data_IF_332306724846
#
_entry.id   IF_332306724846
#
_cell.length_a   1.000
_cell.length_b   1.000
_cell.length_c   1.000
_cell.angle_alpha   90.00
_cell.angle_beta   90.00
_cell.angle_gamma   90.00
#
_symmetry.space_group_name_H-M   'P 1'
#
loop_
_entity.id
_entity.type
_entity.pdbx_description
1 polymer ?
#
# COMPACT_ATOMS: atom_id res chain seq x y z
N UNK A 1 28.15 35.44 -14.44
CA UNK A 1 26.79 36.02 -13.84
C UNK A 1 25.69 34.54 -14.60
N UNK A 2 25.72 33.65 -13.95
CA UNK A 2 24.92 32.50 -14.38
C UNK A 2 24.32 31.40 -13.20
N UNK A 3 25.27 31.21 -12.09
CA UNK A 3 25.17 30.01 -11.23
C UNK A 3 23.80 30.64 -9.92
N UNK A 4 24.20 32.20 -9.28
CA UNK A 4 23.15 32.26 -8.52
C UNK A 4 21.56 32.82 -8.83
N UNK A 5 21.18 32.49 -10.12
CA UNK A 5 19.86 32.83 -10.70
C UNK A 5 19.59 31.26 -10.29
N UNK A 6 19.80 30.68 -10.74
CA UNK A 6 19.45 28.68 -10.75
C UNK A 6 19.02 28.51 -9.29
N UNK A 7 20.22 28.84 -8.35
CA UNK A 7 19.68 28.33 -6.61
C UNK A 7 19.10 29.33 -5.87
N UNK A 8 18.48 30.64 -6.37
CA UNK A 8 17.49 30.96 -6.01
C UNK A 8 15.89 31.18 -6.48
N UNK A 9 16.07 30.66 -8.17
CA UNK A 9 14.67 29.97 -8.27
C UNK A 9 14.28 28.41 -7.79
N UNK A 10 15.17 27.80 -7.59
CA UNK A 10 14.89 26.46 -6.92
C UNK A 10 14.11 26.39 -5.18
N UNK A 11 14.86 27.53 -4.84
CA UNK A 11 14.40 28.10 -3.06
C UNK A 11 13.26 28.61 -3.35
N UNK A 12 12.94 29.10 -4.21
CA UNK A 12 11.36 30.20 -4.05
C UNK A 12 10.66 29.22 -5.01
N UNK A 13 10.47 27.98 -5.70
CA UNK A 13 10.00 26.96 -5.97
C UNK A 13 9.79 26.13 -5.01
N UNK A 14 10.45 25.81 -4.25
CA UNK A 14 10.26 25.22 -2.43
C UNK A 14 9.42 25.53 -1.77
N UNK A 15 10.24 27.09 -1.18
CA UNK A 15 9.07 27.73 -0.13
C UNK A 15 7.40 27.47 -1.28
N UNK A 16 7.61 27.96 -2.10
CA UNK A 16 6.17 27.86 -3.02
C UNK A 16 5.09 27.07 -2.47
N UNK A 17 5.90 25.82 -2.83
CA UNK A 17 5.41 24.16 -2.86
C UNK A 17 4.93 23.89 -1.57
N UNK A 18 5.95 24.13 -0.54
CA UNK A 18 6.00 24.23 0.88
C UNK A 18 4.45 25.02 1.31
N UNK A 19 4.44 26.00 1.17
CA UNK A 19 3.34 27.16 1.66
C UNK A 19 2.03 26.46 1.30
N UNK A 20 2.02 26.25 -0.22
CA UNK A 20 0.68 25.03 -0.31
C UNK A 20 0.65 23.94 0.12
N UNK A 21 1.40 22.87 0.53
CA UNK A 21 1.27 21.68 0.70
C UNK A 21 0.82 22.04 2.50
N UNK A 22 0.82 23.10 3.46
CA UNK A 22 0.67 23.76 4.24
C UNK A 22 -0.64 23.88 4.72
N UNK A 23 -0.93 25.21 3.52
CA UNK A 23 -2.30 25.44 3.90
C UNK A 23 -3.33 24.58 3.17
N UNK A 24 -3.09 23.33 2.38
CA UNK A 24 -3.81 22.72 1.76
C UNK A 24 -3.96 21.80 3.48
N UNK A 25 -3.31 21.28 3.86
CA UNK A 25 -2.91 20.43 5.11
C UNK A 25 -3.91 21.05 6.13
N UNK A 26 -3.98 21.97 6.66
CA UNK A 26 -4.86 23.35 7.19
C UNK A 26 -5.99 23.03 7.03
N UNK A 27 -6.63 23.47 5.72
CA UNK A 27 -8.07 23.29 5.41
C UNK A 27 -8.59 21.79 5.62
N UNK A 28 -7.52 20.80 5.14
CA UNK A 28 -8.39 19.36 5.11
C UNK A 28 -8.28 18.77 6.98
N UNK A 29 -7.53 19.33 8.20
CA UNK A 29 -7.85 19.33 9.50
C UNK A 29 -8.93 19.99 9.94
N UNK A 30 -8.97 21.04 9.25
CA UNK A 30 -10.19 21.67 9.93
C UNK A 30 -11.97 21.45 9.60
N UNK A 31 -11.71 20.51 8.08
CA UNK A 31 -12.94 19.90 7.50
C UNK A 31 -12.63 18.40 8.26
N UNK A 32 -11.54 17.95 8.59
CA UNK A 32 -11.71 16.60 9.48
C UNK A 32 -12.17 17.20 10.58
N UNK A 33 -11.80 18.26 11.04
CA UNK A 33 -13.07 18.82 12.30
C UNK A 33 -14.53 18.76 12.63
N UNK A 34 -14.57 19.62 11.24
CA UNK A 34 -15.98 19.55 11.12
C UNK A 34 -16.90 18.46 10.65
N UNK A 35 -16.50 17.55 10.33
CA UNK A 35 -17.03 15.78 10.73
C UNK A 35 -17.70 15.57 11.55
N UNK A 36 -16.44 15.63 12.75
CA UNK A 36 -17.11 15.30 14.32
C UNK A 36 -18.56 15.89 14.97
N UNK A 37 -17.86 17.53 14.53
CA UNK A 37 -18.90 18.71 14.94
C UNK A 37 -20.48 18.75 13.89
N UNK A 38 -20.18 18.12 12.60
CA UNK A 38 -21.51 18.63 12.08
C UNK A 38 -23.20 17.41 12.67
N UNK A 39 -23.71 18.90 12.76
CA UNK A 39 -25.63 18.15 13.45
C UNK A 39 -25.92 17.16 11.85
N UNK A 40 -25.97 17.30 11.14
CA UNK A 40 -26.64 16.65 10.13
C UNK A 40 -25.71 15.39 9.29
N UNK A 41 -26.26 14.27 8.91
CA UNK A 41 -25.36 13.16 8.42
C UNK A 41 -25.08 13.80 6.74
N UNK A 42 -25.90 14.85 6.32
CA UNK A 42 -25.36 15.51 5.14
C UNK A 42 -24.32 16.35 5.22
N UNK A 43 -24.24 17.12 5.48
CA UNK A 43 -22.71 17.76 6.50
C UNK A 43 -21.66 17.07 6.60
N UNK A 44 -22.08 16.10 7.58
CA UNK A 44 -20.99 14.89 7.66
C UNK A 44 -20.21 14.71 6.31
N UNK A 45 -20.73 14.27 5.16
CA UNK A 45 -20.59 13.37 4.11
C UNK A 45 -19.85 14.84 2.92
N UNK A 46 -20.38 15.82 3.31
CA UNK A 46 -19.84 17.12 2.64
C UNK A 46 -18.45 17.44 3.04
N UNK A 47 -18.69 17.69 4.14
CA UNK A 47 -17.07 17.78 4.83
C UNK A 47 -15.85 16.72 4.84
N UNK A 48 -16.52 15.38 4.61
CA UNK A 48 -15.64 14.37 4.46
C UNK A 48 -15.03 14.28 2.89
N UNK A 49 -16.25 14.75 1.49
CA UNK A 49 -15.78 14.68 0.66
C UNK A 49 -15.01 15.84 0.47
N UNK A 50 -14.70 16.47 1.05
CA UNK A 50 -14.05 18.05 0.80
C UNK A 50 -12.83 17.90 1.63
N UNK A 51 -12.41 16.99 2.28
CA UNK A 51 -11.56 16.87 3.49
C UNK A 51 -10.47 15.39 2.31
N UNK A 52 -10.92 14.48 1.41
CA UNK A 52 -10.84 14.11 0.51
C UNK A 52 -9.95 14.46 -0.97
N UNK A 53 -10.58 15.23 -1.33
CA UNK A 53 -10.39 16.40 -2.32
C UNK A 53 -8.87 16.89 -2.06
N UNK A 54 -8.66 17.67 -0.86
CA UNK A 54 -7.81 18.47 -0.55
C UNK A 54 -6.37 17.16 0.14
N UNK A 55 -6.76 16.42 0.35
CA UNK A 55 -5.81 15.61 0.91
C UNK A 55 -5.39 14.88 -0.85
N UNK A 56 -6.05 14.83 -1.29
CA UNK A 56 -5.51 14.38 -2.89
C UNK A 56 -4.56 15.51 -3.45
N UNK A 57 -4.87 16.85 -3.38
CA UNK A 57 -4.62 17.94 -3.70
C UNK A 57 -2.57 18.47 -3.45
N UNK A 58 -2.70 17.46 -2.04
CA UNK A 58 -1.10 17.68 -1.25
C UNK A 58 -0.54 17.17 -2.56
N UNK A 59 -0.78 15.66 -2.98
CA UNK A 59 0.07 15.23 -4.54
C UNK A 59 0.16 16.23 -5.92
N UNK A 60 1.34 16.61 -6.39
CA UNK A 60 1.59 17.64 -7.67
C UNK A 60 1.14 16.20 -9.05
N UNK A 61 1.39 14.98 -8.40
CA UNK A 61 0.79 14.14 -9.34
C UNK A 61 0.16 13.04 -8.60
N UNK A 62 -1.23 12.26 -8.82
CA UNK A 62 -1.15 10.75 -7.57
C UNK A 62 0.07 9.50 -7.96
N UNK A 63 -0.10 9.48 -6.94
CA UNK A 63 1.09 8.20 -6.30
C UNK A 63 0.31 6.75 -7.29
N UNK A 64 -0.67 6.59 -7.90
CA UNK A 64 -1.42 5.61 -8.57
C UNK A 64 -0.67 5.69 -9.89
N UNK A 65 -0.71 7.07 -10.26
CA UNK A 65 -0.38 7.31 -11.49
C UNK A 65 1.11 7.71 -12.28
N UNK A 66 1.90 8.10 -10.92
CA UNK A 66 3.49 8.38 -11.38
C UNK A 66 4.34 7.34 -11.08
N UNK A 67 3.88 6.41 -9.97
CA UNK A 67 4.67 5.06 -9.39
C UNK A 67 4.24 4.05 -9.93
N UNK A 68 2.99 4.13 -10.81
CA UNK A 68 2.43 2.38 -11.55
C UNK A 68 3.68 2.39 -12.42
N UNK A 69 4.14 0.72 -12.65
CA UNK A 69 5.49 0.30 -13.70
C UNK A 69 4.48 0.67 -15.08
N UNK A 70 5.38 0.85 -15.61
CA UNK A 70 4.93 1.05 -17.04
C UNK A 70 6.25 0.34 -18.00
N UNK A 71 6.41 0.12 -18.84
CA UNK A 71 7.53 0.02 -20.14
C UNK A 71 8.46 0.40 -20.45
N UNK A 72 9.48 0.27 -20.15
CA UNK A 72 10.37 1.10 -20.21
C UNK A 72 11.38 1.84 -18.89
N UNK A 73 10.65 1.34 -17.38
CA UNK A 73 11.11 1.75 -16.71
C UNK A 73 11.88 0.58 -15.84
N UNK A 74 13.48 1.15 -15.70
CA UNK A 74 14.75 0.27 -15.34
C UNK A 74 14.69 -0.81 -13.96
N UNK A 75 14.07 -1.06 -13.71
CA UNK A 75 14.41 -1.31 -11.83
C UNK A 75 16.01 -0.94 -11.18
N UNK A 76 16.97 -1.40 -12.11
CA UNK A 76 18.19 -1.59 -11.02
C UNK A 76 18.76 -0.06 -11.27
N UNK A 77 18.17 0.95 -11.98
CA UNK A 77 18.25 2.68 -13.15
C UNK A 77 17.51 2.86 -11.11
N UNK A 78 16.23 2.44 -11.03
CA UNK A 78 15.57 3.59 -9.99
C UNK A 78 16.15 2.82 -8.92
N UNK A 79 16.47 1.59 -8.76
CA UNK A 79 17.09 1.50 -7.05
C UNK A 79 18.55 2.60 -6.33
N UNK A 80 19.22 2.43 -8.36
CA UNK A 80 20.52 3.40 -8.03
C UNK A 80 20.13 5.15 -7.65
N UNK A 81 19.80 5.20 -8.17
CA UNK A 81 19.38 6.66 -9.22
C UNK A 81 18.42 7.30 -8.01
N UNK A 82 17.46 6.61 -8.17
CA UNK A 82 15.93 7.41 -7.59
C UNK A 82 15.53 6.72 -6.57
N UNK A 83 16.03 5.92 -5.98
CA UNK A 83 15.28 5.37 -4.16
C UNK A 83 15.35 6.04 -3.55
N UNK A 84 15.64 7.41 -3.54
CA UNK A 84 16.00 8.58 -2.19
C UNK A 84 14.81 9.42 -2.81
N UNK A 85 14.43 9.30 -4.32
CA UNK A 85 13.32 10.47 -4.69
C UNK A 85 11.84 10.31 -3.62
N UNK A 86 11.32 11.83 -4.14
CA UNK A 86 10.07 11.57 -4.11
C UNK A 86 8.97 12.24 -4.92
N UNK A 87 8.80 11.78 -5.73
CA UNK A 87 8.05 11.85 -7.06
C UNK A 87 7.04 12.11 -6.61
N UNK A 88 6.31 13.32 -7.28
CA UNK A 88 4.76 13.61 -6.92
C UNK A 88 4.49 14.24 -5.71
N UNK A 89 5.42 14.59 -4.72
CA UNK A 89 5.61 14.96 -3.20
C UNK A 89 6.58 16.09 -3.23
N UNK A 90 5.76 17.45 -3.05
CA UNK A 90 7.18 18.32 -2.78
C UNK A 90 7.38 18.75 -1.41
N UNK A 91 6.79 18.09 -0.48
CA UNK A 91 7.02 18.04 0.95
C UNK A 91 7.82 17.71 1.57
N UNK A 92 7.95 17.83 2.82
CA UNK A 92 9.48 16.90 3.76
C UNK A 92 8.67 16.01 4.07
N UNK A 93 9.54 15.35 5.43
CA UNK A 93 8.92 14.81 6.34
C UNK A 93 7.85 14.75 7.50
N UNK A 94 7.96 15.73 7.92
CA UNK A 94 7.18 16.98 8.53
C UNK A 94 5.25 16.84 7.79
N UNK A 95 5.68 17.06 6.54
CA UNK A 95 4.37 17.46 5.63
C UNK A 95 3.68 16.01 5.65
N UNK A 96 4.66 14.76 5.17
CA UNK A 96 3.69 13.70 4.94
C UNK A 96 3.74 12.56 6.44
N UNK A 97 4.22 13.05 7.18
CA UNK A 97 3.96 12.48 8.57
C UNK A 97 2.35 12.95 8.88
N UNK A 98 2.55 14.37 8.89
CA UNK A 98 0.83 15.07 9.19
C UNK A 98 -0.32 14.66 7.64
N UNK A 99 0.14 14.23 6.62
CA UNK A 99 -0.45 13.87 5.61
C UNK A 99 -1.03 12.20 6.18
N UNK A 100 0.07 11.42 6.60
CA UNK A 100 -0.61 10.04 7.46
C UNK A 100 -1.52 10.36 8.24
N UNK A 101 -1.27 10.70 9.42
CA UNK A 101 -2.25 11.14 10.11
C UNK A 101 -3.43 11.60 9.75
N UNK A 102 -3.52 12.38 8.87
CA UNK A 102 -4.87 12.60 8.32
C UNK A 102 -5.61 12.04 7.33
N UNK A 103 -4.88 11.42 6.52
CA UNK A 103 -5.19 9.98 6.04
C UNK A 103 -6.09 9.27 6.86
N UNK A 104 -5.42 8.71 7.84
CA UNK A 104 -5.55 7.56 8.50
C UNK A 104 -7.06 7.45 8.96
N UNK A 105 -8.07 8.39 9.36
CA UNK A 105 -9.45 8.68 9.81
C UNK A 105 -10.06 8.36 8.41
N UNK A 106 -9.91 8.66 7.30
CA UNK A 106 -10.24 8.48 5.80
C UNK A 106 -9.85 6.77 5.60
N UNK A 107 -9.18 6.25 5.80
CA UNK A 107 -9.01 5.24 5.62
C UNK A 107 -9.40 4.39 6.79
N UNK A 108 -9.78 4.53 7.99
CA UNK A 108 -10.30 3.77 9.00
C UNK A 108 -11.76 3.99 8.46
N UNK A 109 -12.55 5.09 7.98
CA UNK A 109 -13.83 4.76 7.51
C UNK A 109 -14.14 4.33 6.41
N UNK A 110 -13.16 4.32 5.71
CA UNK A 110 -13.74 3.81 4.27
C UNK A 110 -13.26 2.13 4.35
N UNK A 111 -12.30 1.68 5.41
CA UNK A 111 -11.99 0.32 6.01
C UNK A 111 -13.61 -0.53 6.66
N UNK A 112 -14.14 0.80 7.38
CA UNK A 112 -15.64 0.34 8.15
C UNK A 112 -16.42 -0.21 6.87
N UNK A 113 -16.93 0.76 6.41
CA UNK A 113 -17.83 0.73 5.12
C UNK A 113 -17.34 -0.19 4.01
N UNK A 114 -16.05 -0.98 3.98
CA UNK A 114 -15.90 -2.14 3.43
C UNK A 114 -16.21 -3.17 4.08
N UNK A 115 -15.95 -3.31 5.28
CA UNK A 115 -16.21 -4.17 6.12
C UNK A 115 -17.84 -4.45 6.61
N UNK A 116 -18.80 -3.44 6.37
CA UNK A 116 -20.12 -2.95 6.62
C UNK A 116 -20.85 -3.68 5.51
N UNK A 117 -20.69 -3.45 4.28
CA UNK A 117 -20.82 -3.82 3.35
C UNK A 117 -20.40 -5.51 2.71
N UNK A 118 -19.44 -6.23 3.18
CA UNK A 118 -19.02 -7.52 3.06
C UNK A 118 -20.04 -8.56 4.04
N UNK A 119 -20.59 -7.99 5.30
CA UNK A 119 -21.31 -8.61 6.29
C UNK A 119 -23.06 -8.13 5.30
N UNK A 120 -22.93 -7.53 4.80
CA UNK A 120 -24.26 -7.38 4.65
C UNK A 120 -24.17 -8.58 3.02
N UNK A 121 -23.43 -9.16 2.19
CA UNK A 121 -23.30 -9.67 1.26
C UNK A 121 -22.91 -9.67 0.20
N UNK A 122 -22.00 -8.25 -0.01
CA UNK A 122 -20.93 -7.47 -1.04
C UNK A 122 -19.86 -8.46 -1.16
N UNK A 123 -19.32 -9.08 -2.13
CA UNK A 123 -17.72 -9.68 -2.44
C UNK A 123 -17.24 -8.53 -2.62
N UNK A 124 -17.08 -7.23 -2.30
CA UNK A 124 -15.75 -6.72 -2.46
C UNK A 124 -14.89 -6.95 -1.26
N UNK A 125 -13.70 -6.91 -1.71
CA UNK A 125 -12.21 -6.60 -0.89
C UNK A 125 -11.49 -6.23 -0.95
N UNK A 126 -10.37 -6.19 -0.69
CA UNK A 126 -8.82 -5.29 -1.19
C UNK A 126 -7.75 -6.36 -0.94
N UNK A 127 -6.80 -6.63 -1.58
CA UNK A 127 -5.71 -7.39 -1.13
C UNK A 127 -4.25 -6.55 -2.04
N UNK A 128 -3.98 -6.35 -0.67
CA UNK A 128 -2.38 -5.50 -0.90
C UNK A 128 -1.17 -6.23 -0.55
N UNK A 129 -0.35 -6.50 -1.45
CA UNK A 129 1.11 -7.17 -2.05
C UNK A 129 1.86 -6.26 -1.99
N UNK A 130 2.65 -6.48 -0.41
CA UNK A 130 3.62 -5.98 -0.76
C UNK A 130 5.34 -6.46 -1.00
N UNK A 131 5.98 -6.26 -1.51
CA UNK A 131 6.84 -6.69 -1.89
C UNK A 131 8.56 -5.83 -1.94
N UNK A 132 9.52 -6.39 -2.29
CA UNK A 132 10.93 -5.18 -1.66
C UNK A 132 12.07 -6.11 -1.57
N UNK A 133 13.30 -5.76 -1.72
CA UNK A 133 14.10 -6.51 -1.56
C UNK A 133 14.01 -6.90 0.29
N UNK A 134 14.88 -7.50 0.82
CA UNK A 134 15.31 -7.33 2.51
C UNK A 134 15.72 -6.12 2.53
N UNK A 135 15.29 -5.82 4.11
CA UNK A 135 15.21 -4.35 4.31
C UNK A 135 14.83 -3.03 4.22
N UNK A 136 14.38 -3.36 3.00
CA UNK A 136 13.23 -2.39 2.25
C UNK A 136 12.43 -1.37 2.87
N UNK A 137 11.50 -2.13 4.15
CA UNK A 137 10.79 -1.83 4.84
C UNK A 137 9.18 -2.39 5.14
N UNK A 138 8.80 -3.28 4.52
CA UNK A 138 7.20 -3.99 4.36
C UNK A 138 6.99 -3.95 5.75
N UNK A 139 7.54 -4.30 6.82
CA UNK A 139 7.32 -4.51 8.20
C UNK A 139 6.76 -2.79 8.63
N UNK A 140 7.88 -1.74 8.17
CA UNK A 140 7.33 -0.68 8.66
C UNK A 140 5.85 -0.07 8.02
N UNK A 141 5.92 -0.32 6.50
CA UNK A 141 4.41 0.11 5.59
C UNK A 141 3.60 -0.42 6.72
N UNK A 142 3.45 -2.01 7.39
CA UNK A 142 2.15 -2.59 7.70
C UNK A 142 2.06 -2.09 9.05
N UNK A 143 3.33 -1.44 9.53
CA UNK A 143 2.66 -1.14 11.57
C UNK A 143 2.20 0.54 10.96
N UNK A 144 2.84 1.13 10.44
CA UNK A 144 2.55 3.05 10.41
C UNK A 144 1.19 3.45 9.63
N UNK A 145 1.15 2.38 8.29
CA UNK A 145 0.04 2.26 7.28
C UNK A 145 -1.39 1.86 7.68
N UNK A 146 -1.68 0.86 8.88
CA UNK A 146 -2.30 0.15 8.93
C UNK A 146 -2.95 0.17 10.74
N UNK A 147 -2.19 0.78 11.42
CA UNK A 147 -2.08 1.00 12.69
C UNK A 147 -3.39 1.56 13.05
N UNK A 148 -4.22 2.61 12.71
CA UNK A 148 -5.34 2.97 12.63
C UNK A 148 -6.39 2.23 12.09
N UNK A 149 -6.37 1.33 11.72
CA UNK A 149 -8.12 0.43 10.96
C UNK A 149 -8.05 -0.51 12.25
N UNK A 150 -9.57 -0.44 12.02
CA UNK A 150 -10.05 -1.77 13.01
C UNK A 150 -9.53 -2.78 12.64
N UNK A 151 -9.38 -3.94 13.55
CA UNK A 151 -8.84 -5.52 13.49
C UNK A 151 -9.67 -5.92 13.00
N UNK A 152 -11.21 -5.93 13.31
CA UNK A 152 -11.91 -6.42 12.27
C UNK A 152 -12.03 -5.99 11.38
N UNK A 153 -11.29 -6.68 10.06
CA UNK A 153 -11.77 -6.45 8.68
C UNK A 153 -10.44 -6.28 8.09
N UNK A 154 -9.20 -6.86 8.91
CA UNK A 154 -7.63 -6.69 8.50
C UNK A 154 -7.42 -7.70 8.61
N UNK A 155 -7.00 -8.42 7.69
CA UNK A 155 -5.78 -9.80 7.51
C UNK A 155 -4.69 -9.70 7.13
N UNK A 156 -3.52 -9.59 8.12
CA UNK A 156 -2.30 -9.66 8.15
C UNK A 156 -1.57 -11.15 7.49
N UNK A 157 -0.74 -11.46 6.49
CA UNK A 157 0.10 -12.91 6.57
C UNK A 157 1.44 -12.31 5.73
N UNK A 158 2.01 -12.86 6.65
CA UNK A 158 3.52 -12.77 6.13
C UNK A 158 4.12 -14.26 5.32
N UNK A 159 4.24 -14.34 4.22
CA UNK A 159 5.02 -15.36 3.12
C UNK A 159 6.52 -15.97 4.03
N UNK A 160 6.62 -16.89 4.50
CA UNK A 160 7.86 -17.27 4.97
C UNK A 160 8.42 -18.63 3.54
N UNK A 161 9.59 -19.71 3.87
CA UNK A 161 9.59 -20.99 3.13
C UNK A 161 8.30 -21.58 3.15
N UNK A 162 7.98 -22.60 2.75
CA UNK A 162 6.88 -23.49 2.39
C UNK A 162 6.89 -24.13 3.36
N UNK A 163 6.31 -24.62 4.17
CA UNK A 163 6.22 -25.84 4.88
C UNK A 163 6.18 -27.12 3.91
N UNK A 164 5.88 -28.82 4.59
CA UNK A 164 5.82 -29.89 3.94
C UNK A 164 4.51 -29.92 2.88
N UNK A 165 3.80 -29.42 3.69
CA UNK A 165 2.39 -29.71 3.17
C UNK A 165 1.96 -28.80 2.35
N UNK A 166 2.56 -27.23 2.59
CA UNK A 166 2.52 -26.19 0.95
C UNK A 166 3.74 -26.33 0.02
N UNK A 167 4.66 -27.35 0.73
CA UNK A 167 5.10 -27.82 -0.98
C UNK A 167 4.30 -28.76 -1.62
N UNK A 168 3.62 -30.01 -0.93
CA UNK A 168 3.00 -30.95 -1.37
C UNK A 168 2.00 -30.61 -2.10
N UNK A 169 1.54 -28.99 -2.26
CA UNK A 169 0.28 -28.74 -2.98
C UNK A 169 0.78 -27.54 -4.56
N UNK A 170 0.20 -27.06 -4.87
CA UNK A 170 0.28 -25.97 -6.25
C UNK A 170 1.22 -24.94 -5.37
N UNK A 171 1.76 -23.94 -6.34
CA UNK A 171 2.41 -23.06 -4.91
C UNK A 171 1.61 -22.17 -5.14
N UNK A 172 0.07 -22.12 -5.59
CA UNK A 172 -0.93 -20.93 -5.23
C UNK A 172 -2.08 -21.11 -4.22
N UNK A 173 -1.67 -22.81 -4.04
CA UNK A 173 -2.83 -22.91 -2.81
C UNK A 173 -2.47 -22.45 -1.21
N UNK A 174 -1.49 -22.37 -0.77
CA UNK A 174 -1.24 -21.42 0.26
C UNK A 174 -1.38 -20.13 0.29
N UNK A 175 -1.73 -19.37 -0.67
CA UNK A 175 -1.81 -18.08 -1.41
C UNK A 175 -3.38 -17.87 -1.07
N UNK A 176 -3.99 -18.93 -1.59
CA UNK A 176 -5.74 -19.05 -1.35
C UNK A 176 -6.33 -18.91 -0.48
N UNK A 177 -5.11 -19.72 0.43
CA UNK A 177 -6.16 -19.97 2.13
C UNK A 177 -5.64 -19.11 3.22
N UNK A 178 -5.05 -17.73 2.61
CA UNK A 178 -5.03 -16.67 3.24
C UNK A 178 -5.53 -15.46 2.27
N UNK A 179 -5.89 -15.72 1.46
CA UNK A 179 -6.93 -14.35 0.63
C UNK A 179 -7.74 -13.84 2.16
N UNK A 180 -8.34 -11.96 1.53
CA UNK A 180 -9.05 -12.03 2.66
C UNK A 180 -10.47 -12.07 2.15
N UNK A 181 -11.12 -12.34 3.24
CA UNK A 181 -12.50 -12.77 3.32
C UNK A 181 -13.86 -11.64 2.47
N UNK A 182 -14.88 -11.68 1.71
CA UNK A 182 -15.24 -10.40 1.41
C UNK A 182 -15.73 -9.03 2.85
N UNK A 183 -15.45 -8.13 2.28
CA UNK A 183 -15.62 -7.04 3.24
C UNK A 183 -13.93 -6.49 4.13
N UNK A 184 -12.95 -7.64 4.08
CA UNK A 184 -11.62 -7.31 4.32
C UNK A 184 -10.92 -6.89 3.34
N UNK A 185 -9.84 -6.04 3.89
CA UNK A 185 -8.54 -5.50 3.52
C UNK A 185 -7.49 -7.29 4.37
N UNK A 186 -7.01 -7.79 2.64
CA UNK A 186 -5.92 -8.48 3.03
C UNK A 186 -4.71 -7.79 2.73
N UNK A 187 -3.32 -7.89 4.00
CA UNK A 187 -2.03 -7.61 3.44
C UNK A 187 -0.52 -8.96 3.50
N UNK A 188 -0.35 -8.81 2.40
CA UNK A 188 0.40 -9.79 2.37
C UNK A 188 2.24 -9.06 2.39
N UNK A 189 2.64 -9.89 3.66
CA UNK A 189 4.36 -8.62 3.59
C UNK A 189 5.25 -10.48 2.56
N UNK A 190 5.87 -10.07 1.43
CA UNK A 190 6.10 -10.80 0.75
C UNK A 190 4.90 -11.95 -0.09
N UNK A 191 4.55 -12.61 -1.17
CA UNK A 191 3.48 -13.17 -1.49
C UNK A 191 3.81 -14.30 -2.91
N UNK A 192 2.89 -14.78 -3.51
CA UNK A 192 2.97 -15.82 -4.57
C UNK A 192 4.13 -15.71 -5.70
N UNK A 193 4.49 -14.34 -5.60
CA UNK A 193 5.71 -13.79 -6.59
C UNK A 193 7.43 -14.56 -6.32
N UNK A 194 7.12 -14.89 -4.39
CA UNK A 194 8.43 -15.68 -4.19
C UNK A 194 8.97 -17.09 -5.07
N UNK A 195 7.60 -17.39 -5.08
CA UNK A 195 7.40 -18.73 -6.08
C UNK A 195 7.97 -18.45 -7.47
N UNK A 196 8.34 -17.33 -7.98
CA UNK A 196 9.01 -17.05 -9.24
C UNK A 196 10.25 -16.71 -8.87
N UNK A 197 10.61 -15.61 -8.43
CA UNK A 197 11.69 -15.13 -8.07
C UNK A 197 12.85 -15.62 -7.40
N UNK A 198 12.15 -16.27 -6.02
CA UNK A 198 13.14 -17.64 -5.61
C UNK A 198 13.95 -18.60 -6.68
N UNK A 199 13.38 -19.49 -7.62
CA UNK A 199 13.41 -20.19 -8.21
C UNK A 199 14.28 -19.85 -9.51
N UNK A 200 14.05 -18.29 -9.98
CA UNK A 200 14.71 -17.80 -11.17
C UNK A 200 16.10 -17.36 -10.36
N UNK A 201 16.26 -16.75 -8.99
CA UNK A 201 17.73 -16.31 -8.57
C UNK A 201 18.68 -17.62 -8.32
N UNK A 202 17.98 -18.45 -7.92
CA UNK A 202 18.76 -19.47 -7.06
C UNK A 202 18.82 -20.85 -8.07
N UNK A 203 17.68 -20.81 -9.54
CA UNK A 203 18.16 -22.16 -10.38
C UNK A 203 17.10 -23.56 -9.44
N UNK A 204 16.49 -22.99 -8.50
CA UNK A 204 15.56 -24.51 -7.85
C UNK A 204 14.95 -24.93 -8.29
N UNK A 205 14.50 -24.86 -9.50
CA UNK A 205 13.42 -25.36 -10.62
C UNK A 205 14.01 -24.77 -11.86
N UNK A 206 13.48 -25.86 -12.73
CA UNK A 206 13.35 -25.93 -14.45
C UNK A 206 12.88 -24.14 -14.65
N UNK A 207 13.55 -23.84 -15.49
CA UNK A 207 13.36 -22.34 -16.44
C UNK A 207 12.14 -22.25 -16.74
N UNK A 208 11.21 -23.20 -17.45
CA UNK A 208 10.56 -23.73 -18.04
C UNK A 208 8.54 -23.73 -17.21
N UNK A 209 9.17 -23.87 -16.40
CA UNK A 209 8.27 -24.18 -14.90
C UNK A 209 8.22 -23.03 -14.28
N UNK A 210 8.85 -22.63 -14.18
CA UNK A 210 9.03 -21.33 -13.37
C UNK A 210 8.59 -20.20 -13.97
N UNK A 211 8.89 -20.02 -15.21
CA UNK A 211 8.40 -19.23 -16.43
C UNK A 211 6.75 -19.77 -16.54
N UNK A 212 6.43 -20.26 -16.39
CA UNK A 212 4.84 -21.00 -16.76
C UNK A 212 4.04 -20.59 -15.88
N UNK A 213 4.64 -20.06 -14.34
CA UNK A 213 4.10 -19.27 -13.47
C UNK A 213 3.26 -17.81 -14.09
N UNK A 214 4.18 -17.26 -14.81
CA UNK A 214 3.67 -16.08 -15.13
C UNK A 214 2.61 -15.69 -15.58
N UNK A 215 1.65 -16.86 -16.55
CA UNK A 215 0.52 -16.76 -16.71
C UNK A 215 -0.33 -17.07 -15.52
N UNK A 216 -0.39 -18.48 -14.92
CA UNK A 216 -0.75 -18.37 -13.62
C UNK A 216 -1.41 -17.57 -12.64
N UNK A 217 -0.23 -16.90 -12.58
CA UNK A 217 -0.47 -15.62 -11.73
C UNK A 217 -1.52 -14.57 -11.79
N UNK A 218 -0.71 -14.22 -13.52
CA UNK A 218 -1.86 -13.49 -14.46
C UNK A 218 -3.62 -13.58 -14.05
N UNK A 219 -3.56 -14.98 -14.13
CA UNK A 219 -5.04 -15.87 -14.28
C UNK A 219 -5.62 -15.88 -13.25
N UNK A 220 -5.20 -15.88 -12.25
CA UNK A 220 -5.27 -16.16 -10.61
C UNK A 220 -5.84 -14.31 -10.24
N UNK A 221 -4.48 -13.24 -10.35
CA UNK A 221 -5.06 -12.36 -9.72
C UNK A 221 -6.67 -11.98 -11.08
N UNK A 222 -6.13 -12.19 -12.19
CA UNK A 222 -7.90 -11.50 -12.92
C UNK A 222 -9.01 -12.30 -12.30
N UNK A 223 -9.15 -13.61 -12.29
CA UNK A 223 -9.92 -14.16 -10.95
C UNK A 223 -10.42 -13.60 -9.97
N UNK A 224 -9.34 -12.70 -9.05
CA UNK A 224 -9.68 -12.30 -7.72
C UNK A 224 -10.83 -11.00 -8.29
N UNK A 225 -9.77 -10.46 -9.17
CA UNK A 225 -10.28 -8.90 -10.00
C UNK A 225 -11.99 -9.04 -10.07
N UNK A 226 -12.04 -9.94 -11.12
CA UNK A 226 -13.54 -10.40 -11.61
C UNK A 226 -14.65 -11.09 -10.00
N UNK A 227 -14.04 -11.76 -8.86
CA UNK A 227 -14.74 -11.78 -8.05
C UNK A 227 -14.64 -10.35 -6.98
N UNK A 228 -14.42 -9.55 -7.55
CA UNK A 228 -14.69 -8.22 -6.62
C UNK A 228 -13.52 -7.71 -5.82
N UNK A 229 -12.41 -8.59 -5.75
CA UNK A 229 -11.18 -7.99 -5.15
C UNK A 229 -11.01 -7.19 -6.07
N UNK A 230 -10.36 -5.83 -5.66
CA UNK A 230 -8.99 -4.77 -5.80
C UNK A 230 -7.83 -5.24 -5.37
N UNK A 231 -6.76 -5.62 -6.39
CA UNK A 231 -5.29 -6.17 -5.76
C UNK A 231 -4.63 -4.79 -6.15
N UNK A 232 -3.60 -4.60 -5.32
CA UNK A 232 -2.45 -3.29 -5.33
C UNK A 232 -0.78 -3.89 -5.01
N UNK A 233 -0.75 -4.03 -6.11
CA UNK A 233 1.03 -4.37 -5.91
C UNK A 233 1.96 -3.63 -5.41
N UNK A 234 2.59 -3.64 -5.09
CA UNK A 234 3.58 -2.90 -4.50
C UNK A 234 5.20 -3.37 -4.10
N UNK A 235 6.13 -2.51 -4.88
CA UNK A 235 7.39 -3.18 -4.21
C UNK A 235 8.12 -2.26 -4.01
N UNK A 236 9.13 -2.31 -2.70
CA UNK A 236 9.81 -1.08 -2.05
C UNK A 236 10.95 -1.09 -2.55
N UNK A 237 11.04 -0.11 -3.49
CA UNK A 237 12.79 0.17 -4.28
C UNK A 237 13.36 0.87 -2.96
N UNK A 238 14.24 0.12 -2.50
CA UNK A 238 15.33 0.61 -1.84
C UNK A 238 16.66 0.65 -2.37
N UNK A 239 17.56 1.45 -2.04
CA UNK A 239 18.92 1.53 -2.89
C UNK A 239 19.50 0.36 -2.02
N UNK A 240 20.82 0.19 -2.88
CA UNK A 240 21.79 -1.14 -2.33
C UNK A 240 22.62 -0.50 -0.98
N UNK A 241 23.19 0.76 -1.09
CA UNK A 241 23.57 1.52 0.04
C UNK A 241 22.66 1.76 1.56
N UNK A 242 21.30 2.03 1.30
CA UNK A 242 20.69 2.10 1.99
C UNK A 242 20.17 0.68 2.86
N UNK A 243 20.23 -0.31 2.25
CA UNK A 243 19.93 -1.41 2.58
C UNK A 243 21.19 -2.03 3.48
N UNK A 244 22.40 -1.54 2.92
CA UNK A 244 23.15 -2.38 3.54
C UNK A 244 23.31 -1.20 5.08
N UNK A 245 22.78 -0.02 5.32
CA UNK A 245 23.34 0.81 6.56
C UNK A 245 21.51 0.40 7.39
N UNK A 246 20.77 -0.33 6.56
CA UNK A 246 19.47 -0.68 7.51
C UNK A 246 19.90 -2.22 7.70
N UNK A 247 20.96 -3.32 7.27
CA UNK A 247 21.21 -3.87 7.99
C UNK A 247 22.28 -3.62 9.15
N UNK A 248 23.34 -2.85 8.61
CA UNK A 248 24.39 -2.44 10.07
C UNK A 248 23.59 -1.92 11.32
N UNK A 249 22.18 -1.03 10.74
CA UNK A 249 21.41 -0.94 11.96
C UNK A 249 20.67 -1.91 12.44
N UNK A 250 20.56 -3.60 11.94
CA UNK A 250 19.88 -4.37 12.98
C UNK A 250 20.89 -4.77 13.51
N UNK A 251 21.97 -5.40 13.04
CA UNK A 251 23.17 -5.70 14.26
C UNK A 251 23.56 -4.98 15.22
N UNK A 252 23.50 -3.38 15.35
CA UNK A 252 23.94 -2.51 15.92
C UNK A 252 23.26 -2.95 17.22
N UNK A 253 21.73 -2.98 17.09
CA UNK A 253 20.52 -2.85 17.64
C UNK A 253 20.26 -3.97 17.97
N UNK A 254 20.32 -4.05 20.08
CA UNK A 254 19.77 -5.43 20.30
C UNK A 254 18.42 -5.86 19.93
N UNK A 255 17.84 -5.26 19.99
CA UNK A 255 16.34 -4.73 19.62
C UNK A 255 15.18 -5.52 18.23
N UNK A 256 16.58 -5.53 17.54
CA UNK A 256 16.44 -5.44 16.15
C UNK A 256 16.94 -6.72 15.36
N UNK A 257 18.45 -7.45 16.20
CA UNK A 257 18.69 -8.65 15.69
C UNK A 257 18.34 -9.75 15.58
N UNK A 258 17.32 -10.09 16.08
CA UNK A 258 16.54 -11.20 15.69
C UNK A 258 15.91 -11.01 14.35
N UNK A 259 16.17 -10.19 13.53
CA UNK A 259 15.53 -10.12 12.15
C UNK A 259 16.63 -9.98 11.06
N UNK A 260 17.66 -10.35 11.66
CA UNK A 260 18.67 -10.48 10.75
C UNK A 260 19.07 -11.98 10.67
N UNK A 261 19.44 -12.56 9.21
CA UNK A 261 19.65 -13.97 8.77
C UNK A 261 20.52 -13.81 7.99
N UNK A 262 21.17 -14.92 8.22
CA UNK A 262 22.33 -15.31 7.01
C UNK A 262 22.12 -14.91 5.44
N UNK A 263 20.67 -15.57 5.10
CA UNK A 263 20.00 -15.73 4.23
C UNK A 263 20.25 -13.58 3.36
N UNK A 264 19.68 -12.39 4.59
CA UNK A 264 20.11 -11.53 3.91
C UNK A 264 21.12 -10.92 3.50
N UNK A 265 23.12 -11.67 4.00
CA UNK A 265 23.90 -11.60 3.15
C UNK A 265 24.01 -12.14 2.00
N UNK A 266 23.42 -13.40 1.47
CA UNK A 266 23.44 -14.35 0.41
C UNK A 266 22.23 -13.91 -0.89
N UNK A 267 21.26 -13.27 -0.18
CA UNK A 267 20.15 -12.13 -0.96
C UNK A 267 20.91 -10.85 -1.43
N UNK A 268 21.90 -10.29 -0.78
CA UNK A 268 22.57 -9.07 -1.44
C UNK A 268 23.77 -9.34 -2.00
N UNK A 269 24.49 -10.40 -2.05
CA UNK A 269 25.20 -10.99 -2.94
C UNK A 269 24.72 -11.27 -4.58
N UNK A 270 23.57 -11.44 -4.29
CA UNK A 270 22.64 -11.78 -5.78
C UNK A 270 21.99 -10.24 -6.21
N UNK A 271 22.51 -9.31 -5.95
CA UNK A 271 21.82 -8.26 -5.87
C UNK A 271 21.44 -7.99 -7.06
N UNK A 272 21.97 -8.06 -8.19
CA UNK A 272 21.66 -7.64 -9.85
C UNK A 272 20.54 -8.99 -10.22
N UNK A 273 20.97 -10.41 -9.91
CA UNK A 273 19.74 -11.34 -10.51
C UNK A 273 18.47 -11.41 -9.77
N UNK A 274 18.28 -10.34 -8.53
CA UNK A 274 17.25 -10.05 -7.68
C UNK A 274 16.64 -8.78 -8.83
N UNK A 275 17.65 -7.92 -8.88
CA UNK A 275 16.82 -6.86 -9.68
C UNK A 275 16.34 -7.45 -11.22
N UNK A 276 16.91 -8.35 -11.86
CA UNK A 276 16.62 -8.73 -13.33
C UNK A 276 15.73 -9.46 -13.03
N UNK A 277 15.07 -10.50 -11.68
CA UNK A 277 13.95 -11.54 -11.63
C UNK A 277 12.90 -10.39 -11.57
N UNK A 278 13.15 -9.60 -10.75
CA UNK A 278 11.89 -8.38 -10.28
C UNK A 278 11.50 -7.38 -11.50
N UNK A 279 12.35 -7.18 -12.21
CA UNK A 279 12.35 -6.18 -13.70
C UNK A 279 10.93 -7.00 -14.44
N UNK A 280 11.63 -9.03 -14.58
CA UNK A 280 11.04 -9.30 -15.40
C UNK A 280 9.35 -9.27 -14.82
N UNK A 281 9.05 -10.16 -13.43
CA UNK A 281 8.24 -9.87 -13.02
C UNK A 281 7.30 -8.56 -13.22
N UNK A 282 7.92 -7.24 -13.10
CA UNK A 282 6.84 -6.11 -13.45
C UNK A 282 6.63 -6.54 -15.17
N UNK A 283 7.45 -6.30 -15.62
CA UNK A 283 7.27 -6.56 -17.25
C UNK A 283 5.83 -7.82 -17.89
N UNK A 284 6.05 -8.62 -16.91
CA UNK A 284 5.03 -10.04 -17.44
C UNK A 284 3.71 -10.03 -16.44
N UNK A 285 3.81 -9.00 -15.53
CA UNK A 285 2.72 -9.29 -14.18
C UNK A 285 1.97 -7.74 -14.38
N UNK A 286 2.99 -6.38 -14.48
CA UNK A 286 1.66 -5.85 -14.46
C UNK A 286 0.68 -5.37 -15.44
N UNK A 287 -0.54 -5.46 -14.95
CA UNK A 287 -1.45 -5.75 -15.83
C UNK A 287 -2.52 -4.38 -15.45
N UNK A 288 -3.14 -4.16 -16.43
CA UNK A 288 -4.22 -3.34 -15.96
C UNK A 288 -5.07 -3.69 -15.15
N UNK A 289 -5.53 -4.68 -14.75
CA UNK A 289 -6.05 -5.26 -13.79
C UNK A 289 -5.89 -5.16 -12.02
N UNK A 290 -4.56 -5.19 -12.39
CA UNK A 290 -3.32 -5.65 -11.31
C UNK A 290 -1.82 -5.18 -11.57
N UNK A 291 -1.79 -3.35 -11.56
CA UNK A 291 -0.51 -3.17 -11.70
C UNK A 291 0.25 -3.25 -10.62
N UNK A 292 1.82 -3.20 -11.07
CA UNK A 292 2.96 -2.54 -9.87
C UNK A 292 2.52 -1.36 -10.19
N UNK A 293 2.81 -1.24 -8.56
CA UNK A 293 3.82 0.60 -8.26
C UNK A 293 5.22 0.30 -7.56
N UNK A 294 5.91 1.15 -8.23
CA UNK A 294 7.71 0.49 -8.02
C UNK A 294 7.66 2.19 -6.40
N UNK A 295 7.81 1.82 -5.72
CA UNK A 295 7.19 2.83 -4.48
C UNK A 295 9.25 3.38 -4.00
N UNK A 296 9.98 4.27 -4.36
CA UNK A 296 10.89 4.71 -3.47
C UNK A 296 10.75 4.61 -2.20
N UNK A 297 11.94 3.94 -1.39
CA UNK A 297 11.60 3.59 -0.02
C UNK A 297 12.93 3.63 0.80
N UNK A 298 13.73 4.64 0.37
CA UNK A 298 15.28 4.83 1.03
C UNK A 298 14.50 5.88 1.84
N UNK A 299 13.62 7.19 1.77
CA UNK A 299 12.42 7.67 2.68
C UNK A 299 11.54 7.38 2.88
N UNK A 300 11.66 6.40 4.13
CA UNK A 300 10.59 5.53 4.68
C UNK A 300 9.26 6.32 4.92
N UNK A 301 9.17 7.78 5.19
CA UNK A 301 7.94 8.54 5.05
C UNK A 301 7.67 8.43 4.13
N UNK A 302 8.10 9.13 3.31
CA UNK A 302 7.57 8.83 1.72
C UNK A 302 6.65 7.87 1.38
N UNK A 303 7.85 6.74 1.53
CA UNK A 303 6.85 5.67 0.85
C UNK A 303 5.70 5.31 2.35
N UNK A 304 5.75 5.64 3.33
CA UNK A 304 4.09 5.37 3.86
C UNK A 304 3.43 6.58 3.33
N UNK A 305 3.52 7.78 3.08
CA UNK A 305 2.87 8.12 2.64
C UNK A 305 1.96 8.03 1.37
N UNK A 306 2.91 7.20 0.76
CA UNK A 306 2.55 6.82 -1.06
C UNK A 306 1.66 6.16 -0.95
N UNK A 307 1.57 4.65 0.20
CA UNK A 307 1.25 3.94 0.56
C UNK A 307 -0.35 3.79 1.37
N UNK A 308 -0.41 4.80 2.15
CA UNK A 308 -1.47 5.76 2.68
C UNK A 308 -2.39 6.19 1.48
N UNK A 309 -1.93 7.10 0.76
CA UNK A 309 -2.63 7.40 -0.83
C UNK A 309 -3.44 6.31 -1.34
N UNK A 310 -2.28 5.53 -1.91
CA UNK A 310 -2.98 4.12 -2.89
C UNK A 310 -3.53 3.56 -1.86
N UNK A 311 -3.55 3.46 -0.82
CA UNK A 311 -4.87 2.24 -0.25
C UNK A 311 -6.12 3.58 0.27
N UNK A 312 -5.95 4.75 0.65
CA UNK A 312 -7.29 5.55 0.79
C UNK A 312 -7.62 5.60 -0.91
N UNK A 313 -6.80 6.21 -1.67
CA UNK A 313 -7.77 6.32 -3.27
C UNK A 313 -8.64 4.97 -3.31
N UNK A 314 -7.62 3.75 -3.84
CA UNK A 314 -8.24 2.59 -3.79
C UNK A 314 -9.29 2.29 -3.07
N UNK A 315 -9.94 2.05 -1.74
CA UNK A 315 -10.78 2.50 -0.76
C UNK A 315 -11.72 3.50 -1.28
N UNK A 316 -11.56 4.60 -1.67
CA UNK A 316 -12.31 5.50 -1.93
C UNK A 316 -12.87 5.06 -3.51
N UNK A 317 -12.47 4.42 -4.37
CA UNK A 317 -12.82 4.56 -5.69
C UNK A 317 -13.81 3.21 -5.87
N UNK A 318 -13.86 2.47 -4.83
CA UNK A 318 -14.31 1.41 -4.90
C UNK A 318 -16.10 2.09 -4.64
N UNK A 319 -16.59 2.83 -4.39
CA UNK A 319 -17.79 3.73 -4.45
C UNK A 319 -18.50 2.96 -3.48
N UNK A 320 -18.52 2.77 -2.22
CA UNK A 320 -19.05 2.15 -1.68
C UNK A 320 -20.02 2.93 -0.91
N UNK A 321 -21.48 2.68 -0.44
CA UNK A 321 -22.31 3.18 0.35
C UNK A 321 -22.96 2.63 1.82
N UNK A 322 -22.83 3.15 2.97
CA UNK A 322 -23.76 2.51 4.18
C UNK A 322 -24.61 1.41 3.81
N UNK A 323 -24.61 0.55 3.92
CA UNK A 323 -26.00 -0.45 3.78
C UNK A 323 -26.70 -0.15 4.71
N UNK A 324 -28.26 -0.27 4.47
CA UNK A 324 -29.71 0.22 4.96
C UNK A 324 -29.25 -0.79 5.75
N UNK A 325 -30.74 -0.18 6.76
CA UNK A 325 -31.41 -1.03 7.74
C UNK A 325 -31.79 -2.32 7.42
N UNK A 326 -31.52 -3.55 7.81
CA UNK A 326 -32.23 -4.81 7.75
C UNK A 326 -33.77 -4.62 7.26
N UNK A 327 -34.37 -5.05 6.54
CA UNK A 327 -35.58 -4.84 5.39
C UNK A 327 -36.63 -5.55 6.86
N UNK A 328 -36.57 -6.14 7.67
CA UNK A 328 -37.20 -6.91 8.36
C UNK A 328 -37.57 -5.62 10.05
N UNK A 329 -36.75 -4.64 10.02
CA UNK A 329 -36.74 -3.48 11.17
C UNK A 329 -37.50 -2.60 10.83
N UNK A 330 -38.63 -2.09 11.21
CA UNK A 330 -39.42 -0.56 11.33
C UNK A 330 -38.30 0.33 12.32
N UNK A 331 -37.71 1.16 11.44
CA UNK A 331 -37.25 2.07 12.24
C UNK A 331 -37.97 2.81 13.27
N UNK A 332 -38.82 3.30 13.26
CA UNK A 332 -39.92 4.03 13.93
C UNK A 332 -40.87 3.11 14.64
N UNK A 333 -40.85 1.69 14.61
CA UNK A 333 -41.48 1.09 15.90
C UNK A 333 -40.44 0.64 16.79
N UNK A 334 -39.23 0.33 15.99
CA UNK A 334 -37.91 0.23 17.22
C UNK A 334 -37.57 1.40 18.23
N UNK A 335 -37.28 2.68 17.85
CA UNK A 335 -37.28 3.33 18.47
C UNK A 335 -38.41 3.68 19.72
N UNK A 336 -39.73 4.04 19.41
CA UNK A 336 -40.81 3.65 20.24
C UNK A 336 -40.74 2.72 21.54
N UNK A 337 -40.37 1.16 20.77
CA UNK A 337 -40.14 0.31 21.77
C UNK A 337 -38.63 0.43 22.59
N UNK A 338 -37.68 0.84 22.18
CA UNK A 338 -36.54 1.56 23.06
C UNK A 338 -36.87 2.56 23.91
N UNK A 339 -37.61 3.35 23.72
CA UNK A 339 -38.15 4.89 24.72
C UNK A 339 -39.15 4.19 25.29
N UNK A 340 -39.66 3.49 25.34
CA UNK A 340 -40.68 2.82 26.52
C UNK A 340 -39.76 1.89 27.37
N UNK A 341 -39.16 1.89 27.60
CA UNK A 341 -38.25 0.85 28.53
C UNK A 341 -37.52 1.58 29.68
N UNK A 342 -37.54 2.91 29.86
CA UNK A 342 -37.03 4.43 30.10
C UNK A 342 -38.11 4.45 31.28
#
# INVERSE_FOLDING_TARGET
MGKDDKDNRGVKADKTAKRRIDRVMDLAEERIGLIEESATVAERLANAAKSSELLSAVWSMPPAQRLMFHPGVDLAETADAQSGATPGFDGDRYDAERFISLSSSEIARYQRLLYANGVKGSNRRLLIVLQGMDASGKGGIVRHVFRQGDPMGIHYHGFGKPTDEEASHGFLWRVERELPDPGWIGVFDRSHYEDIVMPHVYGTLPEDVWRARYDLVNEFERSLVADGCAVVKIFLVVGREEQRRHFLGRLDDPTKRWKFDASDLDARDRWDDYMAAWQEVFERTSTTAAPWYLVPADNRWYSRAVVSELLRTTLKNMNMTWPPLASNVDPVEARRRLAADD
#
